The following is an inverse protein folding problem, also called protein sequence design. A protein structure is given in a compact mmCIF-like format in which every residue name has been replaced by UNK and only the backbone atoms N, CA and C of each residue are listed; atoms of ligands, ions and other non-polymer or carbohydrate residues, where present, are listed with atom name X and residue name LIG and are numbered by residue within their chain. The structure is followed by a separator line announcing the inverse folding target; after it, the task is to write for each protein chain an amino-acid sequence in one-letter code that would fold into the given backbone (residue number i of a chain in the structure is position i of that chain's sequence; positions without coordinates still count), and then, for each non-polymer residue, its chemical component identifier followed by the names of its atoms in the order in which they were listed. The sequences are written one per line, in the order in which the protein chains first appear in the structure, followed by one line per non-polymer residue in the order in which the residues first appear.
data_IF_753225500159
#
_entry.id   IF_753225500159
#
_cell.length_a   1.000
_cell.length_b   1.000
_cell.length_c   1.000
_cell.angle_alpha   90.00
_cell.angle_beta   90.00
_cell.angle_gamma   90.00
#
_symmetry.space_group_name_H-M   'P 1'
#
loop_
_entity.id
_entity.type
_entity.pdbx_description
1 polymer ?
#
# COMPACT_ATOMS: atom_id res chain seq x y z
N UNK A 1 -8.73 -8.77 -7.28
CA UNK A 1 -8.65 -7.85 -9.19
C UNK A 1 -7.78 -7.28 -8.01
N UNK A 2 -6.38 -6.21 -9.02
CA UNK A 2 -6.05 -5.17 -8.23
C UNK A 2 -6.50 -4.16 -8.43
N UNK A 3 -7.38 -3.67 -7.59
CA UNK A 3 -8.46 -2.11 -7.96
C UNK A 3 -7.80 -1.08 -6.86
N UNK A 4 -7.69 -0.59 -7.37
CA UNK A 4 -7.32 1.25 -6.90
C UNK A 4 -7.96 1.65 -5.93
N UNK A 5 -7.98 1.91 -4.68
CA UNK A 5 -8.36 2.79 -3.57
C UNK A 5 -8.38 3.63 -3.31
N UNK A 6 -9.45 4.48 -3.18
CA UNK A 6 -9.95 6.05 -3.35
C UNK A 6 -10.87 6.59 -2.17
N UNK A 7 -10.65 7.57 -1.92
CA UNK A 7 -11.05 7.95 -0.30
C UNK A 7 -11.57 7.47 0.55
N UNK A 8 -11.52 7.60 1.82
CA UNK A 8 -12.30 7.22 2.99
C UNK A 8 -11.40 5.87 3.19
N UNK A 9 -9.77 5.77 2.74
CA UNK A 9 -8.83 5.02 2.93
C UNK A 9 -8.90 5.27 4.46
N UNK A 10 -8.90 6.19 4.87
CA UNK A 10 -7.87 6.66 5.91
C UNK A 10 -9.13 6.20 7.05
N UNK A 11 -10.20 5.54 6.92
CA UNK A 11 -11.40 4.61 7.94
C UNK A 11 -10.86 3.19 7.84
N UNK A 12 -10.17 2.95 6.81
CA UNK A 12 -9.79 1.23 6.64
C UNK A 12 -8.71 0.59 7.94
N UNK A 13 -9.44 -0.33 8.65
CA UNK A 13 -8.41 -1.17 9.89
C UNK A 13 -7.51 -1.79 9.26
N UNK A 14 -6.92 -1.80 10.33
CA UNK A 14 -5.89 -2.15 10.97
C UNK A 14 -5.52 -3.52 10.21
N UNK A 15 -4.66 -4.37 9.55
CA UNK A 15 -4.19 -5.99 9.86
C UNK A 15 -2.93 -6.37 9.41
N UNK A 16 -1.71 -7.25 10.29
CA UNK A 16 -0.62 -7.39 9.77
C UNK A 16 -0.59 -8.39 8.55
N UNK A 17 -1.87 -8.50 8.04
CA UNK A 17 -1.74 -9.54 6.44
C UNK A 17 -2.67 -8.58 5.68
N UNK A 18 -2.40 -7.37 5.29
CA UNK A 18 -3.81 -6.15 4.84
C UNK A 18 -3.64 -6.88 3.49
N UNK A 19 -4.60 -6.72 2.77
CA UNK A 19 -5.23 -6.48 1.74
C UNK A 19 -5.21 -5.76 0.46
N UNK A 20 -4.64 -4.30 0.91
CA UNK A 20 -4.35 -3.27 0.49
C UNK A 20 -3.04 -2.93 1.18
N UNK A 21 -2.10 -2.28 -0.21
CA UNK A 21 -1.06 -1.18 0.41
C UNK A 21 -1.02 -0.05 -0.02
N UNK A 22 -0.14 1.03 0.07
CA UNK A 22 -0.34 2.30 -0.50
C UNK A 22 1.03 2.37 -1.24
N UNK A 23 1.52 3.26 -1.88
CA UNK A 23 2.14 3.24 -2.91
C UNK A 23 2.98 4.45 -2.47
N UNK A 24 4.30 4.79 -3.06
CA UNK A 24 4.57 6.48 -3.51
C UNK A 24 3.75 7.17 -4.13
N UNK A 25 3.00 6.37 -4.99
CA UNK A 25 2.50 7.24 -6.44
C UNK A 25 1.07 7.98 -5.69
N UNK A 26 0.82 8.31 -4.43
CA UNK A 26 -0.30 8.98 -3.52
C UNK A 26 -1.41 8.02 -4.32
N UNK A 27 -1.74 6.65 -4.09
CA UNK A 27 -2.88 5.78 -4.54
C UNK A 27 -2.43 4.54 -3.52
N UNK A 28 -3.26 3.60 -3.30
CA UNK A 28 -3.22 2.04 -2.40
C UNK A 28 -3.99 1.33 -3.40
N UNK A 29 -3.24 -0.05 -3.73
CA UNK A 29 -3.82 -0.89 -4.22
C UNK A 29 -4.00 -2.35 -3.77
N UNK A 30 -4.93 -2.73 -3.94
CA UNK A 30 -5.47 -4.47 -3.25
C UNK A 30 -3.90 -5.07 -3.76
N UNK A 31 -3.03 -6.36 -2.98
CA UNK A 31 -2.60 -6.57 -3.15
C UNK A 31 -3.03 -8.52 -3.18
N UNK A 32 -4.45 -8.78 -3.13
CA UNK A 32 -4.79 -9.70 -3.54
C UNK A 32 -6.28 -9.64 -3.78
N UNK A 33 -6.88 -11.09 -4.51
CA UNK A 33 -8.51 -10.71 -4.29
C UNK A 33 -9.21 -10.10 -3.37
N UNK A 34 -10.08 -9.66 -3.64
CA UNK A 34 -10.92 -9.17 -2.50
C UNK A 34 -11.98 -10.17 -2.73
N UNK A 35 -12.88 -10.26 -2.07
CA UNK A 35 -14.22 -10.71 -2.24
C UNK A 35 -14.97 -10.04 -1.74
N UNK A 36 -16.56 -10.29 -2.17
CA UNK A 36 -17.68 -9.48 -1.45
C UNK A 36 -17.77 -9.77 -0.38
N UNK A 37 -18.01 -8.81 0.33
CA UNK A 37 -18.12 -9.00 1.95
C UNK A 37 -16.92 -8.98 2.69
N UNK A 38 -15.84 -8.88 1.72
CA UNK A 38 -14.11 -9.06 2.13
C UNK A 38 -14.01 -7.42 2.51
N UNK A 39 -13.61 -7.04 4.08
CA UNK A 39 -13.14 -5.94 4.78
C UNK A 39 -11.88 -5.35 4.52
N UNK A 40 -11.89 -4.46 3.66
CA UNK A 40 -10.40 -3.70 3.27
C UNK A 40 -9.60 -2.74 4.62
N UNK A 41 -8.18 -3.75 4.00
CA UNK A 41 -7.42 -3.90 5.41
C UNK A 41 -6.27 -3.13 5.09
N UNK A 42 -5.62 -2.21 5.58
CA UNK A 42 -4.13 -1.68 5.54
C UNK A 42 -3.14 -1.86 6.52
N UNK A 43 -1.94 -1.90 6.47
CA UNK A 43 -1.14 -2.22 7.70
C UNK A 43 -0.66 -0.92 8.27
N UNK A 44 -0.77 -0.35 9.05
CA UNK A 44 -0.73 0.77 9.65
C UNK A 44 0.82 1.02 10.00
N UNK A 45 1.48 0.15 9.93
CA UNK A 45 2.97 0.17 9.70
C UNK A 45 3.73 1.19 8.51
N UNK A 46 2.71 1.50 7.69
CA UNK A 46 3.02 2.49 6.52
C UNK A 46 2.22 3.99 6.92
N UNK A 47 1.64 3.96 7.83
CA UNK A 47 0.63 5.11 7.64
C UNK A 47 1.43 6.09 8.65
N UNK A 48 2.25 5.90 8.83
CA UNK A 48 3.34 7.02 9.69
C UNK A 48 2.46 7.74 11.45
N UNK A 49 2.03 6.46 12.40
CA UNK A 49 1.21 6.60 13.26
C UNK A 49 2.80 7.09 14.45
N UNK A 50 1.33 8.14 15.12
CA UNK A 50 2.69 9.07 16.52
C UNK A 50 3.25 8.63 17.12
N UNK A 51 2.12 7.08 17.72
CA UNK A 51 3.07 6.58 18.75
C UNK A 51 2.41 4.84 18.47
N UNK A 52 2.97 3.91 19.43
CA UNK A 52 3.00 2.24 19.38
C UNK A 52 1.39 2.13 19.26
N UNK A 53 1.23 0.96 18.48
CA UNK A 53 -0.74 0.69 18.25
C UNK A 53 0.00 -1.22 18.57
N UNK A 54 -1.05 -1.60 19.73
CA UNK A 54 -1.08 -2.95 19.96
C UNK A 54 -2.26 -3.64 18.84
N UNK A 55 -2.03 -4.24 17.74
CA UNK A 55 -2.83 -5.10 17.12
C UNK A 55 -2.54 -6.33 17.78
N UNK A 56 -4.28 -6.93 16.73
CA UNK A 56 -4.89 -8.11 17.46
C UNK A 56 -4.00 -9.27 16.91
N UNK A 57 -3.72 -10.60 18.31
CA UNK A 57 -2.84 -11.35 17.25
C UNK A 57 -3.27 -11.92 15.90
N UNK A 58 -2.60 -12.53 14.96
CA UNK A 58 -3.30 -12.45 13.98
C UNK A 58 -2.69 -13.83 13.18
N UNK A 59 -1.57 -14.33 14.22
CA UNK A 59 -0.64 -15.50 13.94
C UNK A 59 0.40 -15.02 13.45
N UNK A 60 0.89 -13.64 12.84
CA UNK A 60 2.38 -12.96 12.44
C UNK A 60 2.94 -12.91 12.96
N UNK A 61 4.76 -12.57 13.15
CA UNK A 61 5.28 -12.21 14.09
C UNK A 61 5.41 -10.98 14.45
N UNK A 62 4.47 -10.01 13.82
CA UNK A 62 4.51 -8.74 14.18
C UNK A 62 2.66 -8.61 15.12
N UNK A 63 3.11 -8.09 16.35
CA UNK A 63 1.85 -7.82 17.21
C UNK A 63 2.07 -6.32 17.64
N UNK A 64 2.28 -5.66 17.22
CA UNK A 64 2.70 -4.01 18.07
C UNK A 64 3.03 -3.19 16.46
N UNK A 65 2.21 -2.30 15.93
CA UNK A 65 2.61 -1.35 14.94
C UNK A 65 3.70 -0.04 15.63
N UNK A 66 4.80 0.06 15.22
CA UNK A 66 5.76 1.09 15.47
C UNK A 66 5.54 2.35 14.45
N UNK A 67 6.16 3.61 15.29
CA UNK A 67 5.96 4.80 14.54
C UNK A 67 6.82 4.54 12.93
N UNK A 68 7.99 3.52 13.33
CA UNK A 68 9.45 3.56 12.24
C UNK A 68 8.96 2.08 11.81
N UNK A 69 7.82 1.21 11.60
CA UNK A 69 7.70 0.33 10.93
C UNK A 69 8.16 0.47 9.19
N UNK A 70 7.81 1.42 8.72
CA UNK A 70 8.21 1.71 7.71
C UNK A 70 9.56 1.53 7.36
N UNK A 71 10.18 2.45 7.53
CA UNK A 71 11.91 2.19 7.80
C UNK A 71 12.43 0.51 8.01
N UNK A 72 11.76 -0.59 9.46
CA UNK A 72 12.30 -1.43 9.19
C UNK A 72 12.00 -2.80 8.65
N UNK A 73 10.29 -2.22 7.57
CA UNK A 73 9.54 -3.15 6.81
C UNK A 73 9.77 -2.66 5.33
N UNK A 74 10.16 -1.62 4.97
CA UNK A 74 9.92 -1.04 3.79
C UNK A 74 10.08 -2.29 2.62
N UNK A 75 11.08 -2.94 2.46
CA UNK A 75 11.92 -3.67 2.05
C UNK A 75 10.84 -4.72 1.35
N UNK A 76 9.66 -5.21 2.66
CA UNK A 76 8.50 -6.48 2.34
C UNK A 76 7.91 -5.67 1.57
N UNK A 77 7.19 -4.52 1.92
CA UNK A 77 6.59 -3.69 1.39
C UNK A 77 5.95 -3.58 -0.12
N UNK A 78 7.60 -3.17 0.00
CA UNK A 78 8.44 -3.00 -1.54
C UNK A 78 8.06 -3.83 -2.97
N UNK A 79 8.58 -5.36 -2.11
CA UNK A 79 8.65 -6.67 -3.31
C UNK A 79 7.00 -6.80 -2.80
N UNK A 80 6.50 -7.00 -2.53
CA UNK A 80 4.75 -7.31 -2.87
C UNK A 80 4.38 -6.19 -3.66
N UNK A 81 4.51 -4.81 -3.69
CA UNK A 81 3.80 -3.55 -4.97
C UNK A 81 4.87 -3.98 -5.76
N UNK A 82 6.01 -4.26 -6.07
CA UNK A 82 6.56 -4.78 -7.22
C UNK A 82 6.02 -6.02 -8.12
N UNK A 83 5.89 -6.83 -7.36
CA UNK A 83 4.75 -7.98 -7.88
C UNK A 83 3.30 -7.46 -8.71
N UNK A 84 2.65 -6.43 -7.49
CA UNK A 84 1.51 -6.56 -8.04
C UNK A 84 1.19 -5.02 -9.46
N UNK A 85 2.15 -4.70 -9.19
CA UNK A 85 2.63 -3.30 -10.35
C UNK A 85 2.61 -4.04 -11.76
N UNK A 86 3.24 -5.16 -11.60
CA UNK A 86 3.16 -6.24 -12.71
C UNK A 86 2.05 -6.30 -13.93
N UNK A 87 0.65 -6.81 -13.22
CA UNK A 87 -0.49 -6.52 -13.39
C UNK A 87 -1.58 -5.91 -12.94
N UNK A 88 -0.88 -4.32 -12.98
CA UNK A 88 -1.98 -3.31 -12.88
C UNK A 88 -2.35 -2.96 -14.18
N UNK A 89 -1.69 -3.18 -14.96
CA UNK A 89 -2.36 -3.07 -16.43
C UNK A 89 -3.04 -3.68 -16.89
N UNK A 90 -3.05 -5.34 -16.54
CA UNK A 90 -3.47 -6.48 -16.98
C UNK A 90 -5.86 -6.56 -15.95
N UNK A 91 -5.71 -5.54 -15.26
CA UNK A 91 -6.88 -5.88 -14.78
C UNK A 91 -7.45 -4.08 -15.18
N UNK A 92 -9.30 -4.75 -15.35
CA UNK A 92 -9.98 -3.30 -15.55
C UNK A 92 -10.15 -2.28 -14.42
N UNK A 93 -9.19 -0.99 -14.41
CA UNK A 93 -9.49 -0.23 -12.99
C UNK A 93 -10.52 1.03 -13.11
N UNK A 94 -11.31 0.45 -12.26
CA UNK A 94 -12.58 1.30 -12.34
C UNK A 94 -12.45 3.23 -11.82
N UNK A 95 -11.16 3.57 -11.25
CA UNK A 95 -10.73 4.79 -10.54
C UNK A 95 -9.89 5.02 -11.76
N UNK A 96 -9.87 4.68 -12.69
CA UNK A 96 -8.60 5.08 -13.66
C UNK A 96 -8.20 6.65 -14.07
N UNK A 97 -9.89 6.94 -14.24
CA UNK A 97 -10.03 8.22 -14.84
C UNK A 97 -9.48 9.10 -13.83
N UNK A 98 -9.24 8.94 -12.36
CA UNK A 98 -9.10 9.53 -11.03
C UNK A 98 -7.33 9.56 -10.90
N UNK A 99 -7.16 9.38 -11.96
CA UNK A 99 -5.69 8.95 -12.10
C UNK A 99 -4.87 9.69 -13.77
N UNK A 100 -4.64 11.09 -12.96
CA UNK A 100 -3.65 11.75 -14.46
C UNK A 100 -3.02 10.46 -15.16
N UNK A 101 -3.24 11.50 -16.66
CA UNK A 101 -2.50 10.94 -17.84
C UNK A 101 -0.52 10.36 -17.46
N UNK A 102 0.08 11.64 -16.88
CA UNK A 102 1.19 11.78 -16.94
C UNK A 102 1.47 10.03 -15.85
N UNK A 103 0.51 10.04 -14.65
CA UNK A 103 0.91 9.12 -13.76
C UNK A 103 0.17 7.86 -14.32
N UNK A 104 -0.51 7.78 -14.86
CA UNK A 104 -0.95 6.54 -15.41
C UNK A 104 0.12 5.81 -16.39
N UNK A 105 1.03 7.41 -17.43
CA UNK A 105 1.83 6.22 -17.97
C UNK A 105 3.76 5.84 -17.27
N UNK A 106 3.65 6.65 -16.08
CA UNK A 106 4.62 6.23 -15.14
C UNK A 106 4.43 4.42 -14.66
N UNK A 107 3.37 4.39 -14.19
CA UNK A 107 2.72 3.20 -13.68
C UNK A 107 2.92 2.03 -14.72
N UNK A 108 2.09 2.42 -16.37
CA UNK A 108 2.87 1.49 -17.07
C UNK A 108 3.84 1.67 -17.68
N UNK A 109 4.62 2.12 -17.43
CA UNK A 109 6.54 1.79 -17.68
C UNK A 109 6.61 0.94 -16.25
N UNK A 110 6.44 1.57 -15.23
CA UNK A 110 6.51 0.37 -13.58
C UNK A 110 6.44 -1.35 -14.49
N UNK A 111 4.80 -1.26 -14.27
CA UNK A 111 4.96 -2.70 -15.06
C UNK A 111 5.26 -3.32 -15.90
N UNK A 112 5.97 -2.66 -17.09
CA UNK A 112 6.28 -2.93 -18.06
C UNK A 112 8.06 -3.75 -18.02
N UNK A 113 8.57 -2.55 -16.91
CA UNK A 113 9.85 -3.39 -16.56
C UNK A 113 11.00 -2.14 -17.24
N UNK A 114 10.30 -0.83 -17.71
CA UNK A 114 11.06 0.12 -18.28
C UNK A 114 11.34 1.66 -17.24
N UNK A 115 10.75 1.19 -15.86
CA UNK A 115 11.03 2.40 -14.91
C UNK A 115 10.98 1.32 -13.63
N UNK A 116 11.72 2.26 -12.84
CA UNK A 116 12.26 1.19 -11.68
C UNK A 116 10.94 1.95 -10.85
N UNK A 117 10.18 1.33 -9.55
CA UNK A 117 9.00 1.67 -9.07
C UNK A 117 9.74 2.14 -7.58
N UNK A 118 9.41 3.32 -7.19
CA UNK A 118 10.28 3.85 -5.87
C UNK A 118 9.37 3.42 -4.85
N UNK A 119 10.09 3.26 -3.66
CA UNK A 119 10.18 2.72 -2.52
C UNK A 119 8.64 3.43 -1.88
N UNK A 120 8.21 2.31 -1.63
CA UNK A 120 7.27 2.75 -0.55
C UNK A 120 7.90 3.46 0.84
N UNK A 121 9.24 3.36 1.43
CA UNK A 121 9.77 4.12 2.26
C UNK A 121 10.00 5.86 2.36
N UNK A 122 9.39 5.91 0.73
CA UNK A 122 9.39 7.66 0.50
C UNK A 122 8.36 8.31 1.27
N UNK A 123 7.46 7.19 1.45
CA UNK A 123 5.73 8.29 2.63
C UNK A 123 6.51 8.32 3.52
N UNK A 124 8.18 7.66 4.33
CA UNK A 124 8.24 8.01 5.73
C UNK A 124 8.18 9.17 6.27
N UNK A 125 7.32 9.61 7.14
CA UNK A 125 7.80 11.20 7.80
C UNK A 125 7.78 10.96 9.38
N UNK A 126 8.87 11.75 9.90
CA UNK A 126 9.46 10.55 11.30
C UNK A 126 8.25 11.54 12.27
N UNK A 127 7.93 11.30 13.35
CA UNK A 127 7.51 11.68 14.27
C UNK A 127 8.11 12.16 15.16
N UNK A 128 7.12 13.58 15.72
CA UNK A 128 8.08 14.75 16.59
C UNK A 128 9.20 15.92 15.64
N UNK A 129 8.91 15.79 14.41
CA UNK A 129 10.15 16.72 13.55
C UNK A 129 9.01 17.12 12.83
N UNK A 130 9.55 18.74 12.31
CA UNK A 130 8.58 19.38 11.29
C UNK A 130 9.43 19.72 10.31
#
# INVERSE_FOLDING_TARGET
NFVLCWDNGRYVNHSFNSNCLTTAYDFEIAIRDIHPGEQLTDDYGYLNIAAPFQGVDEGTDRKVVYPDDLVNFHKVWDEQLKEVFKHIVDHPQPLRQLISTKMWQEIEAIAKGEKEMESILNNYFPQGKS
#
